data_IF_324781126736
#
_entry.id   IF_324781126736
#
_cell.length_a   1.000
_cell.length_b   1.000
_cell.length_c   1.000
_cell.angle_alpha   90.00
_cell.angle_beta   90.00
_cell.angle_gamma   90.00
#
_symmetry.space_group_name_H-M   'P 1'
#
loop_
_entity.id
_entity.type
_entity.pdbx_description
1 polymer ?
#
# COMPACT_ATOMS: atom_id res chain seq x y z
N UNK A 1 -23.20 -11.65 11.40
CA UNK A 1 -23.38 -10.54 10.65
C UNK A 1 -23.53 -10.05 9.22
N UNK A 2 -23.71 -9.55 8.88
CA UNK A 2 -24.70 -9.03 7.49
C UNK A 2 -23.38 -9.02 6.89
N UNK A 3 -23.70 -9.60 5.13
CA UNK A 3 -22.61 -9.89 4.55
C UNK A 3 -21.64 -8.57 4.01
N UNK A 4 -22.66 -7.27 4.31
CA UNK A 4 -21.64 -6.23 3.84
C UNK A 4 -20.81 -5.94 4.89
N UNK A 5 -21.48 -6.57 6.47
CA UNK A 5 -20.21 -6.19 7.43
C UNK A 5 -18.90 -6.88 7.29
N UNK A 6 -19.39 -8.10 7.19
CA UNK A 6 -18.53 -9.35 6.67
C UNK A 6 -17.50 -8.76 5.77
N UNK A 7 -17.75 -8.25 4.70
CA UNK A 7 -16.87 -7.61 3.37
C UNK A 7 -16.20 -6.77 3.82
N UNK A 8 -16.48 -5.59 4.85
CA UNK A 8 -16.10 -4.34 5.22
C UNK A 8 -15.08 -4.84 6.04
N UNK A 9 -15.33 -5.87 6.78
CA UNK A 9 -14.30 -6.00 8.20
C UNK A 9 -12.86 -6.74 7.31
N UNK A 10 -13.47 -7.44 6.43
CA UNK A 10 -12.54 -8.13 6.03
C UNK A 10 -11.34 -6.82 4.89
N UNK A 11 -12.18 -6.91 4.05
CA UNK A 11 -11.30 -5.66 3.35
C UNK A 11 -10.27 -4.58 4.25
N UNK A 12 -11.32 -3.91 5.20
CA UNK A 12 -10.58 -3.05 5.83
C UNK A 12 -9.28 -3.84 6.67
N UNK A 13 -9.35 -5.36 6.90
CA UNK A 13 -8.39 -6.26 7.76
C UNK A 13 -6.89 -6.45 7.00
N UNK A 14 -7.30 -6.88 5.42
CA UNK A 14 -6.61 -7.16 4.73
C UNK A 14 -5.88 -5.71 4.32
N UNK A 15 -6.71 -4.60 3.91
CA UNK A 15 -5.81 -3.52 3.75
C UNK A 15 -4.59 -2.91 4.55
N UNK A 16 -5.27 -3.16 5.85
CA UNK A 16 -4.02 -2.67 6.86
C UNK A 16 -2.90 -4.09 7.28
N UNK A 17 -2.99 -4.84 7.05
CA UNK A 17 -1.84 -6.05 7.00
C UNK A 17 -1.11 -5.46 6.11
N UNK A 18 -1.60 -5.12 4.10
CA UNK A 18 -1.10 -4.51 3.58
C UNK A 18 -0.01 -3.62 3.28
N UNK A 19 -0.82 -2.53 4.19
CA UNK A 19 -0.36 -1.49 4.66
C UNK A 19 0.85 -1.32 5.33
N UNK A 20 0.89 -1.65 6.75
CA UNK A 20 1.37 -2.33 8.02
C UNK A 20 2.84 -2.76 6.92
N UNK A 21 2.82 -3.99 6.06
CA UNK A 21 3.67 -4.71 5.63
C UNK A 21 4.75 -3.70 5.07
N UNK A 22 3.96 -3.27 3.85
CA UNK A 22 4.57 -2.00 2.80
C UNK A 22 5.52 -1.39 3.92
N UNK A 23 4.78 -0.22 4.78
CA UNK A 23 5.41 0.46 5.28
C UNK A 23 6.70 -0.06 6.21
N UNK A 24 7.11 -1.26 6.85
CA UNK A 24 7.48 -2.01 6.83
C UNK A 24 8.75 -2.42 6.42
N UNK A 25 8.54 -3.39 4.98
CA UNK A 25 9.71 -3.24 4.09
C UNK A 25 9.82 -2.21 3.84
N UNK A 26 9.41 -0.96 3.49
CA UNK A 26 10.23 0.43 2.85
C UNK A 26 11.25 0.38 4.17
N UNK A 27 10.95 0.48 5.28
CA UNK A 27 11.69 0.45 6.37
C UNK A 27 13.47 -0.41 6.37
N UNK A 28 12.80 -1.36 6.06
CA UNK A 28 13.90 -2.57 6.32
C UNK A 28 14.41 -2.33 4.63
N UNK A 29 14.32 -2.10 3.84
CA UNK A 29 15.20 -2.14 2.27
C UNK A 29 15.83 -0.56 2.34
N UNK A 30 15.52 0.65 2.97
CA UNK A 30 15.81 1.62 2.95
C UNK A 30 16.50 1.90 4.57
N UNK A 31 17.95 1.96 4.57
CA UNK A 31 18.82 2.43 5.55
C UNK A 31 18.44 3.86 6.29
N UNK A 32 17.86 3.85 7.28
CA UNK A 32 17.72 5.17 8.37
C UNK A 32 19.25 5.77 7.85
N UNK A 33 19.16 6.47 7.19
CA UNK A 33 20.90 7.38 7.32
C UNK A 33 20.44 8.39 8.63
N UNK A 34 20.91 9.01 9.33
CA UNK A 34 21.27 9.59 10.21
C UNK A 34 22.35 10.63 10.17
N UNK A 35 20.86 11.86 10.08
CA UNK A 35 21.69 13.21 9.70
C UNK A 35 23.14 13.51 10.47
N UNK A 36 23.95 14.66 10.11
CA UNK A 36 24.98 14.98 11.07
C UNK A 36 24.06 16.09 12.61
N UNK A 37 23.35 16.20 12.25
CA UNK A 37 22.32 17.11 13.11
C UNK A 37 21.29 15.70 14.52
N UNK A 38 21.85 14.65 13.60
CA UNK A 38 21.47 13.60 14.81
C UNK A 38 19.68 13.17 14.17
N UNK A 39 18.96 13.58 13.32
CA UNK A 39 17.96 12.82 12.58
C UNK A 39 17.88 11.67 11.82
N UNK A 40 16.81 10.84 11.83
CA UNK A 40 16.69 9.94 11.31
C UNK A 40 15.87 10.79 10.00
N UNK A 41 16.62 10.52 9.02
CA UNK A 41 15.81 10.47 7.33
C UNK A 41 15.74 9.47 6.64
N UNK A 42 14.53 9.10 6.58
CA UNK A 42 14.41 7.78 5.31
C UNK A 42 14.73 8.92 4.26
N UNK A 43 15.59 8.10 3.04
CA UNK A 43 15.49 8.63 1.68
C UNK A 43 14.49 8.99 0.95
N UNK A 44 14.12 10.38 0.30
CA UNK A 44 13.45 10.26 -0.25
C UNK A 44 12.62 9.38 -1.29
N UNK A 45 11.52 9.18 -1.11
CA UNK A 45 10.98 8.48 -2.41
C UNK A 45 10.57 9.13 -3.69
N UNK A 46 11.37 8.24 -4.68
CA UNK A 46 11.00 9.31 -5.87
C UNK A 46 9.46 9.44 -6.50
N UNK A 47 9.10 10.64 -6.79
CA UNK A 47 7.32 10.64 -6.90
C UNK A 47 6.79 9.62 -7.81
N UNK A 48 7.58 9.73 -8.88
CA UNK A 48 7.42 8.69 -10.01
C UNK A 48 7.11 7.44 -9.69
N UNK A 49 7.84 6.42 -9.09
CA UNK A 49 8.01 5.56 -8.16
C UNK A 49 6.44 5.31 -7.32
N UNK A 50 6.59 6.48 -6.85
CA UNK A 50 5.16 6.71 -5.85
C UNK A 50 3.78 6.82 -6.79
N UNK A 51 3.44 7.23 -8.12
CA UNK A 51 2.84 7.60 -8.80
C UNK A 51 2.25 6.24 -9.34
N UNK A 52 3.81 5.61 -10.14
CA UNK A 52 3.51 4.00 -10.83
C UNK A 52 3.18 3.04 -10.03
N UNK A 53 3.36 3.01 -8.52
CA UNK A 53 3.02 2.24 -7.72
C UNK A 53 1.77 2.04 -7.39
N UNK A 54 1.01 3.85 -7.04
CA UNK A 54 -0.52 3.60 -7.21
C UNK A 54 -1.46 3.45 -7.89
N UNK A 55 -1.17 4.06 -9.56
CA UNK A 55 -1.72 3.69 -10.77
C UNK A 55 -1.72 1.75 -11.07
N UNK A 56 -0.60 1.36 -10.52
CA UNK A 56 -0.49 -0.38 -10.77
C UNK A 56 -1.88 -0.54 -9.67
N UNK A 57 -1.71 -0.33 -8.49
CA UNK A 57 -2.90 -0.91 -7.82
C UNK A 57 -4.57 -0.18 -8.20
N UNK A 58 -4.52 0.95 -8.65
CA UNK A 58 -5.81 1.17 -9.26
C UNK A 58 -6.02 0.19 -10.58
N UNK A 59 -5.39 0.14 -11.30
CA UNK A 59 -5.21 -0.83 -12.68
C UNK A 59 -5.80 -2.70 -12.20
N UNK A 60 -4.92 -3.05 -11.45
CA UNK A 60 -5.29 -4.30 -10.82
C UNK A 60 -7.05 -4.12 -9.69
N UNK A 61 -6.75 -3.26 -9.19
CA UNK A 61 -8.60 -3.33 -8.85
C UNK A 61 -9.48 -3.38 -10.09
N UNK A 62 -9.12 -2.30 -11.09
CA UNK A 62 -10.49 -2.44 -12.18
C UNK A 62 -10.25 -3.42 -12.94
N UNK A 63 -9.22 -4.40 -12.95
CA UNK A 63 -9.43 -5.50 -13.73
C UNK A 63 -10.24 -6.52 -13.18
N UNK A 64 -10.10 -6.49 -11.57
CA UNK A 64 -11.17 -7.48 -10.52
C UNK A 64 -12.27 -7.16 -10.97
N UNK A 65 -12.65 -5.79 -11.14
CA UNK A 65 -13.53 -5.16 -10.89
C UNK A 65 -14.44 -5.78 -12.56
N UNK A 66 -13.79 -5.42 -13.42
CA UNK A 66 -14.00 -5.71 -14.90
C UNK A 66 -14.42 -6.81 -14.87
N UNK A 67 -13.29 -8.28 -14.39
CA UNK A 67 -13.94 -9.45 -14.31
C UNK A 67 -14.99 -9.59 -13.87
N UNK A 68 -15.67 -9.08 -12.45
CA UNK A 68 -16.68 -9.50 -11.84
C UNK A 68 -18.45 -8.73 -12.42
N UNK A 69 -18.06 -8.02 -13.67
CA UNK A 69 -18.92 -7.64 -14.25
C UNK A 69 -19.06 -8.85 -15.48
N UNK A 70 -20.66 -9.36 -15.61
CA UNK A 70 -20.99 -10.21 -16.76
C UNK A 70 -21.24 -9.36 -17.88
N UNK A 71 -21.08 -10.15 -18.95
CA UNK A 71 -20.96 -9.20 -20.34
C UNK A 71 -22.56 -9.52 -20.10
#
# INVERSE_FOLDING_TARGET
MNLRTRIMVVGGLLGALVGVSAAYLYLQANPVDVDEEGREQLPSIQPGKAITAVLGILTAIRQIVSMGRPS
#
